data_IF_329567066823
#
_entry.id   IF_329567066823
#
_cell.length_a   1.000
_cell.length_b   1.000
_cell.length_c   1.000
_cell.angle_alpha   90.00
_cell.angle_beta   90.00
_cell.angle_gamma   90.00
#
_symmetry.space_group_name_H-M   'P 1'
#
loop_
_entity.id
_entity.type
_entity.pdbx_description
1 polymer ?
#
# COMPACT_ATOMS: atom_id res chain seq x y z
N UNK A 1 -2.01 -4.90 -19.15
CA UNK A 1 -2.57 -6.08 -18.35
C UNK A 1 -4.17 -4.95 -17.82
N UNK A 2 -5.63 -5.62 -18.00
CA UNK A 2 -6.74 -5.01 -17.79
C UNK A 2 -7.00 -5.25 -16.47
N UNK A 3 -7.60 -4.54 -15.79
CA UNK A 3 -7.93 -4.44 -14.27
C UNK A 3 -10.06 -3.88 -14.33
N UNK A 4 -10.92 -4.79 -14.03
CA UNK A 4 -11.64 -4.80 -13.48
C UNK A 4 -12.15 -4.06 -12.40
N UNK A 5 -13.04 -2.76 -12.43
CA UNK A 5 -13.09 -1.96 -11.48
C UNK A 5 -14.90 -1.79 -11.09
N UNK A 6 -15.30 -1.52 -9.38
CA UNK A 6 -16.41 -0.83 -9.06
C UNK A 6 -16.09 0.59 -8.84
N UNK A 7 -16.52 1.65 -8.97
CA UNK A 7 -16.19 2.91 -8.37
C UNK A 7 -17.64 3.16 -7.90
N UNK A 8 -17.74 3.20 -6.58
CA UNK A 8 -18.50 3.27 -5.07
C UNK A 8 -18.28 5.02 -4.83
N UNK A 9 -16.87 5.12 -5.16
CA UNK A 9 -17.03 6.22 -4.34
C UNK A 9 -17.59 8.16 -5.23
N UNK A 10 -17.47 8.92 -4.82
CA UNK A 10 -17.70 10.24 -4.68
C UNK A 10 -16.62 10.88 -5.99
N UNK A 11 -15.29 10.39 -6.15
CA UNK A 11 -14.02 10.95 -6.66
C UNK A 11 -13.59 10.03 -8.23
N UNK A 12 -13.30 10.47 -8.84
CA UNK A 12 -13.38 10.13 -10.21
C UNK A 12 -11.92 8.94 -9.94
N UNK A 13 -11.68 7.85 -10.74
CA UNK A 13 -11.04 6.65 -10.48
C UNK A 13 -9.53 7.21 -10.69
N UNK A 14 -8.79 6.28 -10.03
CA UNK A 14 -7.51 6.56 -9.97
C UNK A 14 -6.50 6.60 -11.16
N UNK A 15 -5.65 7.46 -11.49
CA UNK A 15 -5.11 8.09 -13.19
C UNK A 15 -3.46 7.74 -12.43
N UNK A 16 -2.88 7.31 -13.70
CA UNK A 16 -1.29 7.64 -13.83
C UNK A 16 -1.22 8.93 -13.99
N UNK A 17 -0.54 9.70 -13.44
CA UNK A 17 0.14 11.26 -13.41
C UNK A 17 0.82 11.20 -15.00
N UNK A 18 1.44 10.64 -15.19
CA UNK A 18 2.74 10.50 -16.38
C UNK A 18 2.48 9.31 -16.60
N UNK A 19 2.88 9.30 -18.36
CA UNK A 19 3.59 7.81 -18.91
C UNK A 19 4.40 6.78 -18.03
N UNK A 20 5.20 7.42 -17.24
CA UNK A 20 6.35 6.69 -16.26
C UNK A 20 6.21 6.23 -15.14
N UNK A 21 4.57 6.79 -14.97
CA UNK A 21 3.89 6.85 -13.22
C UNK A 21 4.18 5.25 -12.63
N UNK A 22 4.44 4.39 -11.98
CA UNK A 22 3.92 2.95 -11.14
C UNK A 22 2.89 2.98 -10.51
N UNK A 23 2.78 4.15 -10.20
CA UNK A 23 1.59 4.25 -8.88
C UNK A 23 0.45 5.52 -9.08
N UNK A 24 -1.00 4.83 -8.73
CA UNK A 24 -1.89 5.82 -8.95
C UNK A 24 -2.29 6.35 -7.28
N UNK A 25 -2.84 7.56 -7.43
CA UNK A 25 -2.92 7.99 -5.68
C UNK A 25 -4.59 7.42 -5.61
N UNK A 26 -4.61 7.00 -4.65
CA UNK A 26 -6.14 7.25 -3.91
C UNK A 26 -6.67 8.28 -2.80
N UNK A 27 -7.88 7.81 -3.27
CA UNK A 27 -8.25 9.17 -3.09
C UNK A 27 -9.06 8.42 -1.20
N UNK A 28 -9.41 9.62 -0.05
CA UNK A 28 -10.30 9.12 0.88
C UNK A 28 -12.07 9.62 0.39
N UNK A 29 -12.54 8.14 0.20
CA UNK A 29 -13.68 8.45 0.11
C UNK A 29 -14.81 8.62 1.69
N UNK A 30 -14.92 9.62 2.25
CA UNK A 30 -15.47 10.20 3.56
C UNK A 30 -16.32 10.76 3.62
N UNK A 31 -17.71 10.24 4.75
CA UNK A 31 -18.65 11.47 5.05
C UNK A 31 -18.32 12.59 5.75
N UNK A 32 -17.72 12.55 6.54
CA UNK A 32 -17.16 13.32 7.64
C UNK A 32 -15.34 13.40 7.76
N UNK A 33 -14.55 14.08 8.38
CA UNK A 33 -13.69 14.53 8.26
C UNK A 33 -12.87 13.20 9.26
N UNK A 34 -11.53 12.93 9.36
CA UNK A 34 -11.44 12.05 10.18
C UNK A 34 -10.12 12.35 11.00
N UNK A 35 -10.16 12.61 12.49
CA UNK A 35 -8.80 13.17 12.98
C UNK A 35 -7.96 12.19 13.65
N UNK A 36 -6.83 12.09 13.32
CA UNK A 36 -5.78 10.88 13.23
C UNK A 36 -4.58 11.78 14.60
N UNK A 37 -4.86 11.76 15.49
CA UNK A 37 -3.70 11.90 16.78
C UNK A 37 -2.34 11.01 16.62
N UNK A 38 -1.53 11.50 17.39
CA UNK A 38 0.32 10.61 17.21
C UNK A 38 -0.65 9.51 17.48
N UNK A 39 -0.34 8.40 16.88
CA UNK A 39 -0.10 6.98 17.65
C UNK A 39 -0.95 6.19 16.39
N UNK A 40 -1.89 6.95 16.69
CA UNK A 40 -3.36 6.45 16.05
C UNK A 40 -3.43 5.66 14.67
N UNK A 41 -4.26 4.82 14.35
CA UNK A 41 -4.39 4.30 13.39
C UNK A 41 -5.71 3.85 12.76
N UNK A 42 -5.99 3.92 11.86
CA UNK A 42 -7.72 4.01 10.65
C UNK A 42 -7.79 3.20 9.76
N UNK A 43 -8.51 2.72 9.82
CA UNK A 43 -9.00 2.17 7.92
C UNK A 43 -9.81 3.46 7.27
N UNK A 44 -8.88 4.36 6.47
CA UNK A 44 -9.50 5.06 5.42
C UNK A 44 -10.50 4.26 4.28
N UNK A 45 -12.13 4.62 3.59
CA UNK A 45 -12.36 3.80 2.92
C UNK A 45 -11.75 4.87 1.30
N UNK A 46 -12.00 3.99 0.32
CA UNK A 46 -11.35 4.51 -1.10
C UNK A 46 -12.69 4.27 -2.02
N UNK A 47 -14.05 3.75 -1.52
CA UNK A 47 -14.99 3.32 -2.35
C UNK A 47 -14.54 2.95 -3.82
N UNK A 48 -13.37 1.83 -3.63
CA UNK A 48 -12.83 1.34 -4.93
C UNK A 48 -12.56 -0.35 -4.73
N UNK A 49 -13.24 -0.87 -5.51
CA UNK A 49 -13.54 -2.35 -5.88
C UNK A 49 -12.79 -2.92 -6.96
N UNK A 50 -12.40 -3.82 -7.04
CA UNK A 50 -11.13 -3.99 -8.20
C UNK A 50 -11.31 -5.67 -8.30
N UNK A 51 -11.02 -6.28 -9.83
CA UNK A 51 -10.82 -8.20 -10.05
C UNK A 51 -9.73 -7.71 -10.92
N UNK A 52 -8.25 -8.68 -10.28
CA UNK A 52 -7.35 -8.49 -10.70
C UNK A 52 -7.04 -9.66 -11.85
N UNK A 53 -6.36 -9.78 -12.81
CA UNK A 53 -6.23 -11.22 -13.51
C UNK A 53 -5.23 -11.60 -12.57
N UNK A 54 -5.00 -13.29 -12.34
CA UNK A 54 -4.11 -14.05 -11.69
C UNK A 54 -2.78 -13.98 -11.94
N UNK A 55 -2.10 -14.05 -11.18
CA UNK A 55 -0.90 -13.64 -11.27
C UNK A 55 -0.27 -12.29 -11.06
N UNK A 56 -0.70 -11.93 -10.41
CA UNK A 56 -0.72 -10.08 -10.47
C UNK A 56 -1.73 -9.76 -9.02
N UNK A 57 -0.76 -8.56 -8.15
CA UNK A 57 -1.31 -8.09 -6.94
C UNK A 57 -1.79 -6.71 -7.23
N UNK A 58 -1.91 -6.17 -6.61
CA UNK A 58 -1.87 -4.54 -6.32
C UNK A 58 -1.87 -4.49 -4.50
N UNK A 59 -0.76 -3.15 -4.75
CA UNK A 59 0.53 -2.97 -3.22
C UNK A 59 -0.70 -1.76 -2.69
N UNK A 60 -1.23 -1.42 -1.79
CA UNK A 60 -1.28 -0.22 -1.16
C UNK A 60 0.05 0.34 -0.44
N UNK A 61 0.98 1.29 -1.23
CA UNK A 61 1.76 2.51 -0.86
C UNK A 61 1.59 3.40 -0.01
N UNK A 62 2.50 4.18 0.82
CA UNK A 62 2.34 5.42 1.49
C UNK A 62 2.77 6.43 -0.09
N UNK A 63 2.79 7.55 0.29
CA UNK A 63 2.60 9.09 -0.50
C UNK A 63 3.92 9.46 0.50
N UNK A 64 4.95 9.69 -0.54
CA UNK A 64 6.53 10.35 0.03
C UNK A 64 5.87 11.62 0.65
N UNK A 65 5.32 12.34 -0.06
CA UNK A 65 5.19 13.58 0.62
C UNK A 65 3.92 13.85 2.47
N UNK A 66 3.20 12.92 2.54
CA UNK A 66 2.55 12.96 3.63
C UNK A 66 3.42 12.17 4.63
N UNK A 67 4.15 10.97 3.95
CA UNK A 67 4.95 10.59 5.27
C UNK A 67 6.37 11.58 5.19
N UNK A 68 6.76 12.16 4.54
CA UNK A 68 8.30 13.03 4.86
C UNK A 68 7.66 14.53 6.15
N UNK A 69 6.18 15.20 5.58
CA UNK A 69 5.90 16.36 5.80
C UNK A 69 4.90 16.26 7.21
N UNK A 70 4.48 15.41 6.89
CA UNK A 70 3.47 15.21 8.01
C UNK A 70 3.11 13.64 9.16
N UNK A 71 4.24 13.10 8.74
CA UNK A 71 4.50 11.46 9.41
C UNK A 71 3.34 10.65 9.20
N UNK A 72 2.93 10.82 7.98
CA UNK A 72 1.52 9.80 7.72
C UNK A 72 1.72 8.81 7.24
N UNK A 73 1.81 7.63 7.20
CA UNK A 73 2.10 6.22 6.97
C UNK A 73 0.98 5.20 6.51
N UNK A 74 0.75 4.62 5.68
CA UNK A 74 0.33 3.21 5.39
C UNK A 74 1.33 2.24 5.94
N UNK A 75 0.05 1.63 7.27
CA UNK A 75 0.53 1.10 8.41
C UNK A 75 1.26 -0.11 8.11
N UNK A 76 0.38 -1.45 7.29
CA UNK A 76 1.19 -2.44 6.83
C UNK A 76 1.99 -2.33 5.11
N UNK A 77 2.48 -1.10 4.87
CA UNK A 77 2.78 -0.98 3.85
C UNK A 77 4.27 -2.02 3.25
N UNK A 78 4.59 -2.29 1.93
CA UNK A 78 3.39 -2.54 1.58
C UNK A 78 2.10 -3.52 1.42
N UNK A 79 0.99 -2.88 1.45
CA UNK A 79 -0.55 -3.68 1.72
C UNK A 79 -0.73 -4.25 0.36
N UNK A 80 -0.74 -5.66 0.69
CA UNK A 80 -0.88 -6.61 -0.38
C UNK A 80 -2.59 -6.83 -0.43
N UNK A 81 -2.78 -6.25 -1.71
CA UNK A 81 -4.52 -7.49 -2.75
C UNK A 81 -4.12 -8.16 -3.51
N UNK A 82 -4.59 -9.36 -3.22
CA UNK A 82 -4.58 -10.16 -4.02
C UNK A 82 -5.91 -10.23 -5.00
N UNK A 83 -5.82 -10.91 -5.75
CA UNK A 83 -6.66 -11.08 -7.02
C UNK A 83 -7.73 -11.68 -7.16
N UNK A 84 -8.38 -12.58 -5.82
CA UNK A 84 -9.42 -12.90 -5.73
C UNK A 84 -10.07 -12.14 -4.75
N UNK A 85 -9.71 -11.01 -4.15
CA UNK A 85 -10.12 -10.23 -3.51
C UNK A 85 -11.13 -9.46 -4.07
N UNK A 86 -12.53 -8.95 -3.42
CA UNK A 86 -13.34 -8.13 -3.96
C UNK A 86 -14.10 -7.38 -3.05
N UNK A 87 -13.30 -7.03 -1.98
CA UNK A 87 -13.95 -6.14 -0.89
C UNK A 87 -13.52 -5.19 -1.52
N UNK A 88 -13.89 -3.57 -0.87
CA UNK A 88 -13.35 -2.70 -0.65
C UNK A 88 -12.11 -2.09 -0.82
N UNK A 89 -11.20 -1.74 -0.83
CA UNK A 89 -9.87 -0.97 -1.34
C UNK A 89 -10.10 -0.34 0.41
N UNK A 90 -9.28 -0.16 1.14
CA UNK A 90 -9.27 0.06 2.83
C UNK A 90 -7.46 0.46 2.92
N UNK A 91 -7.24 1.66 3.03
CA UNK A 91 -6.35 2.69 3.37
C UNK A 91 -6.29 2.23 5.13
N UNK A 92 -5.12 1.60 5.47
CA UNK A 92 -4.67 1.54 7.17
C UNK A 92 -3.80 2.37 7.16
N UNK A 93 -4.28 3.97 7.53
CA UNK A 93 -3.18 4.92 7.86
C UNK A 93 -2.82 5.13 9.35
N UNK A 94 -1.54 5.46 9.58
CA UNK A 94 -0.66 5.89 10.97
C UNK A 94 -0.65 6.98 10.80
N UNK A 95 -0.47 7.66 12.44
CA UNK A 95 0.48 9.08 12.41
C UNK A 95 1.18 8.47 13.37
N UNK A 96 2.76 8.96 12.63
CA UNK A 96 4.19 8.78 13.45
C UNK A 96 4.31 10.02 14.23
N UNK A 97 3.69 11.27 13.64
CA UNK A 97 3.98 12.38 14.18
C UNK A 97 3.73 12.78 15.54
N UNK A 98 4.00 13.98 16.13
CA UNK A 98 3.73 14.42 17.23
C UNK A 98 2.55 15.58 16.57
N UNK A 99 2.09 15.69 15.77
CA UNK A 99 0.73 16.93 15.51
C UNK A 99 -0.40 15.81 15.34
N UNK A 100 -1.66 16.30 15.42
CA UNK A 100 -2.89 15.54 14.88
C UNK A 100 -2.92 15.82 13.81
N UNK A 101 -3.25 14.89 12.86
CA UNK A 101 -3.61 14.89 11.36
C UNK A 101 -5.27 15.19 11.15
N UNK A 102 -5.54 16.01 9.91
CA UNK A 102 -7.08 15.75 9.57
C UNK A 102 -6.88 15.03 8.33
N UNK A 103 -7.82 14.00 8.37
CA UNK A 103 -7.83 13.41 6.42
C UNK A 103 -9.30 14.07 6.31
N UNK A 104 -9.51 15.08 4.99
CA UNK A 104 -10.63 15.65 4.28
C UNK A 104 -10.69 14.31 3.47
N UNK A 105 -12.16 14.37 2.85
CA UNK A 105 -12.81 13.83 1.71
C UNK A 105 -11.80 14.13 0.65
N UNK A 106 -11.88 12.97 -0.09
CA UNK A 106 -11.13 13.13 -1.50
C UNK A 106 -9.67 13.64 -1.20
N UNK A 107 -8.84 13.98 -0.27
CA UNK A 107 -7.66 13.80 -0.13
C UNK A 107 -7.03 12.45 -0.55
N UNK A 108 -5.94 12.84 -1.38
CA UNK A 108 -4.67 11.37 -1.44
C UNK A 108 -4.04 10.90 -1.05
N UNK A 109 -4.39 9.97 0.28
CA UNK A 109 -3.68 9.42 1.14
C UNK A 109 -2.74 7.96 1.27
N UNK A 110 -2.78 7.65 -0.02
CA UNK A 110 -1.55 6.64 -0.30
C UNK A 110 -1.65 6.53 -1.95
N UNK A 111 -0.98 5.65 -2.68
CA UNK A 111 -0.95 5.28 -3.32
C UNK A 111 -0.89 3.48 -4.04
N UNK A 112 -1.39 3.27 -5.04
CA UNK A 112 -1.67 2.25 -5.71
C UNK A 112 -0.76 2.30 -6.53
N UNK A 113 -0.41 0.39 -6.82
CA UNK A 113 1.00 -0.27 -7.83
C UNK A 113 0.22 -1.62 -8.03
N UNK A 114 0.10 -1.37 -9.05
CA UNK A 114 0.37 -3.21 -9.69
C UNK A 114 0.85 -3.79 -9.92
N UNK A 115 1.41 -4.79 -9.28
CA UNK A 115 2.44 -6.11 -9.73
C UNK A 115 2.37 -7.62 -10.29
N UNK A 116 3.25 -8.06 -10.78
CA UNK A 116 3.21 -9.33 -11.38
C UNK A 116 4.11 -9.95 -10.21
N UNK A 117 3.58 -11.12 -9.64
CA UNK A 117 4.36 -12.12 -8.73
C UNK A 117 4.51 -13.71 -9.41
N UNK A 118 4.91 -14.06 -8.50
CA UNK A 118 5.42 -15.52 -8.35
C UNK A 118 4.87 -16.07 -7.33
N UNK A 119 4.51 -17.26 -7.08
CA UNK A 119 4.07 -18.75 -5.59
C UNK A 119 5.08 -19.23 -5.73
N UNK A 120 5.41 -19.11 -4.88
CA UNK A 120 6.65 -20.22 -4.25
C UNK A 120 6.16 -21.68 -3.70
N UNK A 121 6.47 -23.25 -4.46
CA UNK A 121 5.92 -24.10 -3.54
C UNK A 121 7.41 -24.40 -2.81
N UNK A 122 7.08 -24.53 -1.51
CA UNK A 122 8.42 -24.92 -1.24
C UNK A 122 8.57 -26.56 -0.82
N UNK A 123 9.57 -26.76 -1.07
CA UNK A 123 10.22 -28.55 -1.12
C UNK A 123 11.01 -28.12 0.66
N UNK A 124 10.57 -28.77 1.64
CA UNK A 124 11.32 -29.12 2.56
C UNK A 124 13.00 -30.21 2.73
N UNK A 125 13.74 -29.37 2.66
CA UNK A 125 14.97 -30.14 3.19
C UNK A 125 15.75 -30.03 4.29
N UNK A 126 16.53 -31.05 4.45
CA UNK A 126 17.36 -31.09 5.90
C UNK A 126 18.75 -30.11 5.79
N UNK A 127 18.82 -29.44 4.41
CA UNK A 127 20.00 -28.74 4.78
C UNK A 127 19.83 -27.84 3.16
N UNK A 128 20.41 -26.32 3.69
CA UNK A 128 20.51 -25.89 2.42
C UNK A 128 22.10 -25.66 1.53
N UNK A 129 22.45 -25.80 0.37
CA UNK A 129 23.79 -25.64 0.10
C UNK A 129 24.17 -24.15 0.60
N UNK A 130 25.74 -24.54 0.72
CA UNK A 130 26.31 -22.92 1.60
C UNK A 130 27.23 -21.95 0.13
N UNK A 131 27.20 -20.73 0.74
CA UNK A 131 27.37 -20.00 -0.30
C UNK A 131 28.29 -18.90 0.59
N UNK A 132 28.96 -18.18 -0.25
CA UNK A 132 29.81 -17.33 0.66
C UNK A 132 29.64 -16.46 1.48
N UNK A 133 28.56 -15.28 1.48
CA UNK A 133 27.48 -15.33 2.09
C UNK A 133 27.21 -16.25 3.62
N UNK A 134 26.71 -17.72 3.28
CA UNK A 134 26.26 -17.43 4.75
C UNK A 134 25.59 -17.12 5.14
N UNK A 135 24.90 -17.19 6.58
CA UNK A 135 24.09 -16.54 7.53
C UNK A 135 24.30 -15.20 7.67
N UNK A 136 25.32 -14.40 7.17
CA UNK A 136 25.53 -13.10 7.51
C UNK A 136 24.55 -12.19 6.56
N UNK A 137 24.16 -11.39 7.76
CA UNK A 137 22.87 -10.72 7.80
C UNK A 137 22.73 -9.26 8.79
N UNK A 138 21.55 -8.15 8.67
CA UNK A 138 21.15 -7.69 9.85
C UNK A 138 22.53 -6.30 9.51
N UNK A 139 23.52 -6.16 8.58
CA UNK A 139 24.05 -5.33 8.90
C UNK A 139 25.36 -5.91 8.85
N UNK A 140 26.09 -7.37 8.64
CA UNK A 140 27.24 -7.66 8.98
C UNK A 140 28.07 -7.67 7.71
N UNK A 141 28.17 -6.21 6.99
CA UNK A 141 29.02 -5.80 6.62
C UNK A 141 29.49 -4.47 6.52
N UNK A 142 28.65 -4.05 7.73
CA UNK A 142 29.06 -2.49 8.76
C UNK A 142 28.16 -1.45 8.01
N UNK A 143 28.81 -0.55 8.73
CA UNK A 143 27.70 1.41 8.25
C UNK A 143 28.68 1.88 7.40
N UNK A 144 29.50 1.47 7.16
CA UNK A 144 30.92 2.27 6.17
C UNK A 144 31.71 0.84 5.97
#
# INVERSE_FOLDING_TARGET
MKVKVVNKSKHNLPHYSTIASAGMDLRANIDQSITLKPLERTIVKTGIFMELPVGYEAQVRPRSGLAYKNGITVLNSPGTIDADYRGEVGVILVNLSSEVFVIEDGERIAQIVFAKHEQGNWIEVETLEETGRGAGGFGSTGVK
#
